data_IF_362384541005
#
_entry.id   IF_362384541005
#
_cell.length_a   1.000
_cell.length_b   1.000
_cell.length_c   1.000
_cell.angle_alpha   90.00
_cell.angle_beta   90.00
_cell.angle_gamma   90.00
#
_symmetry.space_group_name_H-M   'P 1'
#
loop_
_entity.id
_entity.type
_entity.pdbx_description
1 polymer ?
#
# COMPACT_ATOMS: atom_id res chain seq x y z
N UNK A 1 25.93 25.95 20.63
CA UNK A 1 25.75 24.44 20.21
C UNK A 1 24.26 23.89 20.44
N UNK A 2 23.24 24.51 21.94
CA UNK A 2 21.95 23.96 22.33
C UNK A 2 20.95 24.34 20.99
N UNK A 3 21.19 25.70 20.21
CA UNK A 3 20.11 26.08 19.30
C UNK A 3 20.23 25.30 18.47
N UNK A 4 21.24 24.72 17.61
CA UNK A 4 21.51 23.73 16.47
C UNK A 4 21.02 22.49 16.90
N UNK A 5 20.86 22.13 18.23
CA UNK A 5 20.11 20.91 18.41
C UNK A 5 18.50 21.09 18.33
N UNK A 6 18.30 21.58 19.08
CA UNK A 6 16.34 22.64 19.19
C UNK A 6 16.16 22.55 17.60
N UNK A 7 17.25 23.31 16.38
CA UNK A 7 16.25 23.17 15.28
C UNK A 7 16.22 21.87 14.68
N UNK A 8 16.72 21.16 14.89
CA UNK A 8 17.15 19.55 14.30
C UNK A 8 15.81 18.45 15.16
N UNK A 9 15.79 18.99 16.21
CA UNK A 9 14.61 18.34 16.71
C UNK A 9 13.02 18.88 16.62
N UNK A 10 13.40 19.91 16.32
CA UNK A 10 11.71 20.43 15.23
C UNK A 10 11.73 20.03 14.18
N UNK A 11 12.60 19.76 13.30
CA UNK A 11 13.01 19.75 11.82
C UNK A 11 12.58 17.79 11.99
N UNK A 12 13.02 17.20 12.56
CA UNK A 12 12.62 15.34 12.73
C UNK A 12 11.65 15.42 13.69
N UNK A 13 10.96 16.61 14.45
CA UNK A 13 9.01 16.27 14.79
C UNK A 13 8.61 16.29 13.93
N UNK A 14 8.99 17.33 12.71
CA UNK A 14 7.99 17.27 11.94
C UNK A 14 8.23 16.44 10.58
N UNK A 15 9.47 16.36 10.27
CA UNK A 15 9.45 15.03 9.38
C UNK A 15 8.55 13.63 10.01
N UNK A 16 8.50 13.61 10.89
CA UNK A 16 8.11 12.36 11.84
C UNK A 16 6.25 12.65 11.70
N UNK A 17 5.91 13.71 11.72
CA UNK A 17 4.37 13.91 11.29
C UNK A 17 4.14 14.09 10.60
N UNK A 18 4.87 14.36 9.35
CA UNK A 18 4.24 14.88 8.02
C UNK A 18 4.74 13.47 7.19
N UNK A 19 5.90 13.23 7.17
CA UNK A 19 5.96 11.66 6.43
C UNK A 19 5.23 10.66 6.77
N UNK A 20 5.02 10.30 8.01
CA UNK A 20 4.89 9.35 8.63
C UNK A 20 3.27 9.00 8.78
N UNK A 21 2.60 10.41 8.62
CA UNK A 21 0.97 10.01 8.53
C UNK A 21 0.19 10.26 7.16
N UNK A 22 0.59 11.11 6.66
CA UNK A 22 0.15 11.30 4.81
C UNK A 22 -0.56 10.34 4.48
N UNK A 23 0.65 9.50 4.17
CA UNK A 23 0.63 8.29 3.17
C UNK A 23 -1.30 7.39 3.78
N UNK A 24 -1.20 7.49 5.03
CA UNK A 24 -2.65 6.66 5.64
C UNK A 24 -3.68 7.36 5.17
N UNK A 25 -3.41 9.07 5.43
CA UNK A 25 -4.58 10.11 5.15
C UNK A 25 -4.74 9.97 3.17
N UNK A 26 -4.02 10.17 2.45
CA UNK A 26 -3.95 9.45 1.01
C UNK A 26 -4.76 8.58 1.22
N UNK A 27 -4.43 7.34 1.49
CA UNK A 27 -4.59 5.77 1.07
C UNK A 27 -6.31 6.48 2.35
N UNK A 28 -6.89 7.17 2.95
CA UNK A 28 -8.38 7.31 3.54
C UNK A 28 -8.86 8.04 2.63
N UNK A 29 -8.49 8.81 1.81
CA UNK A 29 -9.05 9.94 0.49
C UNK A 29 -9.59 9.39 -0.87
N UNK A 30 -8.40 7.77 -0.62
CA UNK A 30 -8.90 7.30 -2.32
C UNK A 30 -10.33 6.64 -2.04
N UNK A 31 -10.85 5.76 -0.72
CA UNK A 31 -12.10 5.30 -0.51
C UNK A 31 -13.56 6.15 -0.57
N UNK A 32 -13.97 5.68 -1.45
CA UNK A 32 -15.66 5.91 -0.79
C UNK A 32 -15.98 6.18 -0.03
N UNK A 33 -16.86 7.09 0.86
CA UNK A 33 -17.26 7.31 1.68
C UNK A 33 -17.86 6.67 3.03
N UNK A 34 -18.59 5.29 2.17
CA UNK A 34 -19.54 4.16 2.22
C UNK A 34 -18.73 2.90 2.85
N UNK A 35 -17.43 2.98 2.41
CA UNK A 35 -16.58 1.26 2.59
C UNK A 35 -15.26 2.17 3.44
N UNK A 36 -14.99 3.65 3.39
CA UNK A 36 -13.47 4.25 4.03
C UNK A 36 -13.42 3.28 5.00
N UNK A 37 -13.95 3.16 6.14
CA UNK A 37 -13.15 1.93 6.85
C UNK A 37 -12.78 1.18 6.70
N UNK A 38 -13.65 0.14 6.11
CA UNK A 38 -13.46 -1.31 5.52
C UNK A 38 -11.43 -1.28 4.41
N UNK A 39 -11.78 -0.74 3.85
CA UNK A 39 -10.57 -0.12 2.88
C UNK A 39 -9.88 0.22 3.35
N UNK A 40 -9.69 0.98 4.56
CA UNK A 40 -8.66 1.29 5.57
C UNK A 40 -7.56 0.46 6.01
N UNK A 41 -8.94 -0.46 6.96
CA UNK A 41 -8.29 -2.08 7.92
C UNK A 41 -7.56 -2.32 6.61
N UNK A 42 -8.35 -2.74 5.99
CA UNK A 42 -7.50 -3.71 5.03
C UNK A 42 -6.02 -3.17 4.30
N UNK A 43 -5.70 -2.05 3.93
CA UNK A 43 -4.44 -1.73 3.40
C UNK A 43 -3.74 -1.32 4.94
N UNK A 44 -4.16 -1.45 6.00
CA UNK A 44 -3.04 -1.53 7.29
C UNK A 44 -2.66 -2.88 7.55
N UNK A 45 -3.69 -3.95 7.44
CA UNK A 45 -3.54 -5.05 7.61
C UNK A 45 -2.58 -5.96 6.55
N UNK A 46 -2.27 -5.24 5.73
CA UNK A 46 -1.54 -5.99 4.67
C UNK A 46 -0.14 -4.96 5.04
N UNK A 47 -0.18 -3.90 5.52
CA UNK A 47 1.17 -2.83 6.33
C UNK A 47 1.70 -3.35 7.43
N UNK A 48 1.03 -3.89 8.21
CA UNK A 48 1.34 -4.83 9.52
C UNK A 48 2.16 -5.67 9.33
N UNK A 49 0.98 -6.41 8.67
CA UNK A 49 2.12 -8.30 7.95
C UNK A 49 2.70 -8.27 7.56
N UNK A 50 3.30 -7.10 6.20
CA UNK A 50 4.25 -6.99 5.98
C UNK A 50 5.51 -7.08 6.70
N UNK A 51 5.73 -5.62 7.39
CA UNK A 51 6.06 -5.52 8.90
C UNK A 51 6.52 -6.52 9.30
N UNK A 52 5.35 -7.34 9.64
CA UNK A 52 5.98 -8.44 10.71
C UNK A 52 6.74 -9.41 10.12
N UNK A 53 6.21 -9.74 8.73
CA UNK A 53 7.23 -10.83 7.95
C UNK A 53 8.30 -10.24 8.02
N UNK A 54 9.03 -8.85 7.57
CA UNK A 54 9.88 -8.06 7.74
C UNK A 54 10.92 -8.74 8.82
N UNK A 55 10.13 -8.24 10.07
CA UNK A 55 10.67 -8.60 11.88
C UNK A 55 11.34 -9.76 12.06
N UNK A 56 10.31 -10.76 10.94
CA UNK A 56 10.83 -12.27 11.49
C UNK A 56 11.99 -13.10 10.94
N UNK A 57 11.90 -11.70 9.52
CA UNK A 57 13.24 -12.72 8.09
C UNK A 57 14.44 -11.87 8.37
N UNK A 58 14.42 -10.86 9.00
CA UNK A 58 15.73 -10.09 8.90
C UNK A 58 16.63 -11.00 9.67
N UNK A 59 16.49 -10.96 11.14
CA UNK A 59 17.15 -11.91 12.21
C UNK A 59 17.97 -12.84 11.54
N UNK A 60 17.17 -14.42 10.95
CA UNK A 60 17.95 -15.47 10.26
C UNK A 60 18.82 -15.27 8.97
N UNK A 61 18.28 -14.03 7.59
CA UNK A 61 18.46 -13.28 6.50
C UNK A 61 20.16 -13.08 6.96
N UNK A 62 20.00 -11.89 8.22
CA UNK A 62 21.39 -11.26 8.74
C UNK A 62 22.53 -11.96 9.28
N UNK A 63 22.20 -13.05 9.04
CA UNK A 63 22.99 -14.38 10.01
C UNK A 63 23.44 -15.01 8.83
N UNK A 64 22.92 -15.44 7.54
CA UNK A 64 23.23 -16.03 6.92
C UNK A 64 24.34 -14.96 5.58
N UNK A 65 23.85 -13.93 5.34
CA UNK A 65 23.91 -13.08 4.21
C UNK A 65 24.47 -11.81 4.67
N UNK A 66 24.54 -11.56 5.69
CA UNK A 66 24.98 -10.06 6.33
C UNK A 66 24.11 -9.48 5.60
N UNK A 67 24.46 -7.81 5.89
CA UNK A 67 24.22 -7.09 4.92
C UNK A 67 23.80 -6.56 4.01
N UNK A 68 23.94 -7.45 2.86
CA UNK A 68 23.22 -7.49 1.48
C UNK A 68 21.37 -8.68 1.92
N UNK A 69 21.14 -8.80 2.61
CA UNK A 69 20.05 -9.49 3.02
C UNK A 69 18.62 -8.44 3.06
N UNK A 70 19.02 -6.94 3.10
CA UNK A 70 18.05 -6.28 2.84
C UNK A 70 17.59 -5.68 1.21
N UNK A 71 18.38 -6.08 0.60
CA UNK A 71 18.17 -5.75 -1.21
C UNK A 71 16.95 -6.78 -1.30
N UNK A 72 16.76 -8.03 -1.21
CA UNK A 72 15.65 -8.86 -1.41
C UNK A 72 14.75 -8.34 -0.74
N UNK A 73 14.53 -8.22 0.80
CA UNK A 73 13.74 -8.13 1.54
C UNK A 73 13.01 -6.60 0.97
N UNK A 74 14.18 -5.73 0.37
CA UNK A 74 13.12 -4.18 0.03
C UNK A 74 12.22 -4.87 -1.22
N UNK A 75 13.60 -5.33 -2.55
CA UNK A 75 12.97 -5.45 -3.75
C UNK A 75 11.62 -6.15 -4.11
N UNK A 76 11.68 -7.16 -3.14
CA UNK A 76 10.84 -8.34 -3.75
C UNK A 76 9.09 -8.03 -3.53
N UNK A 77 8.81 -7.40 -2.50
CA UNK A 77 7.44 -6.29 -2.11
C UNK A 77 7.14 -5.39 -3.21
N UNK A 78 8.32 -4.42 -3.53
CA UNK A 78 8.71 -3.43 -4.41
C UNK A 78 7.87 -3.74 -5.45
N UNK A 79 8.09 -5.07 -6.27
CA UNK A 79 7.65 -5.75 -7.57
C UNK A 79 6.60 -5.97 -7.38
N UNK A 80 6.17 -6.72 -6.66
CA UNK A 80 4.73 -7.79 -6.11
C UNK A 80 4.06 -6.49 -6.31
N UNK A 81 4.03 -5.28 -5.96
CA UNK A 81 3.33 -4.40 -5.59
C UNK A 81 2.77 -3.63 -6.91
N UNK A 82 4.22 -3.24 -7.44
CA UNK A 82 4.26 -3.01 -9.18
C UNK A 82 3.86 -3.80 -10.29
N UNK A 83 3.73 -5.57 -9.55
CA UNK A 83 3.23 -6.51 -10.67
C UNK A 83 1.17 -6.25 -10.18
N UNK A 84 0.84 -6.04 -9.52
CA UNK A 84 -0.60 -5.97 -9.11
C UNK A 84 -0.95 -4.80 -9.30
N UNK A 85 -0.40 -3.62 -8.94
CA UNK A 85 -0.69 -2.28 -9.87
C UNK A 85 -0.48 -2.23 -11.44
N UNK A 86 -0.07 -3.10 -11.79
CA UNK A 86 0.14 -2.95 -13.62
C UNK A 86 -1.24 -3.77 -13.77
N UNK A 87 -1.55 -5.00 -13.35
CA UNK A 87 -2.74 -6.09 -13.43
C UNK A 87 -4.46 -4.94 -13.60
N UNK A 88 -4.14 -4.15 -12.31
CA UNK A 88 -5.73 -3.66 -11.66
C UNK A 88 -5.92 -2.93 -12.09
N UNK A 89 -4.47 -1.44 -12.50
CA UNK A 89 -5.05 -0.39 -12.62
C UNK A 89 -5.00 -0.08 -13.89
N UNK A 90 -5.85 0.43 -14.34
CA UNK A 90 -6.39 0.56 -16.19
C UNK A 90 -5.55 1.70 -16.18
N UNK A 91 -4.98 1.65 -17.72
CA UNK A 91 -3.93 3.01 -18.18
C UNK A 91 -4.90 4.56 -17.53
N UNK A 92 -4.39 5.04 -16.88
CA UNK A 92 -4.86 6.36 -16.38
C UNK A 92 -4.81 7.98 -17.50
N UNK A 93 -3.62 7.32 -18.32
CA UNK A 93 -2.84 8.47 -19.03
C UNK A 93 -3.47 8.73 -20.58
N UNK A 94 -3.75 10.20 -20.62
CA UNK A 94 -4.51 10.52 -21.71
C UNK A 94 -5.69 10.18 -21.72
N UNK A 95 -6.47 9.59 -20.94
CA UNK A 95 -8.09 9.27 -21.60
C UNK A 95 -8.94 10.27 -20.08
N UNK A 96 -9.95 10.32 -20.74
CA UNK A 96 -10.62 11.37 -19.84
C UNK A 96 -11.46 10.56 -18.86
N UNK A 97 -11.31 10.73 -17.74
CA UNK A 97 -11.92 10.52 -16.50
C UNK A 97 -13.12 9.47 -16.44
N UNK A 98 -14.20 9.94 -17.34
CA UNK A 98 -15.35 9.63 -17.19
C UNK A 98 -15.08 7.79 -18.24
N UNK A 99 -14.29 7.79 -18.71
CA UNK A 99 -13.69 6.56 -19.76
C UNK A 99 -13.42 5.58 -18.54
N UNK A 100 -12.05 6.39 -17.97
CA UNK A 100 -11.50 5.38 -16.54
C UNK A 100 -13.21 5.04 -15.78
N UNK A 101 -13.47 5.60 -15.02
CA UNK A 101 -14.75 5.55 -13.94
C UNK A 101 -15.64 4.21 -15.00
N UNK A 102 -15.77 4.72 -16.88
CA UNK A 102 -17.23 3.62 -16.88
C UNK A 102 -16.29 2.09 -17.50
N UNK A 103 -14.54 1.80 -17.39
CA UNK A 103 -13.87 0.60 -17.69
C UNK A 103 -14.16 -0.47 -15.85
N UNK A 104 -13.18 0.78 -15.22
CA UNK A 104 -13.50 0.59 -13.79
C UNK A 104 -15.17 -0.22 -13.39
N UNK A 105 -15.88 0.42 -13.52
CA UNK A 105 -17.03 -0.18 -13.27
C UNK A 105 -17.42 -1.63 -14.35
N UNK A 106 -17.22 -1.54 -15.18
CA UNK A 106 -17.21 -2.82 -15.96
C UNK A 106 -16.33 -4.04 -15.72
N UNK A 107 -15.32 -3.57 -14.80
CA UNK A 107 -14.36 -4.65 -14.25
C UNK A 107 -14.87 -5.28 -12.93
N UNK A 108 -15.53 -4.19 -12.06
CA UNK A 108 -16.14 -4.62 -10.67
C UNK A 108 -17.18 -5.51 -11.09
N UNK A 109 -18.12 -5.04 -12.45
CA UNK A 109 -19.36 -5.52 -12.31
C UNK A 109 -19.37 -6.89 -12.49
N UNK A 110 -18.70 -7.53 -13.62
CA UNK A 110 -17.43 -8.65 -14.17
C UNK A 110 -16.99 -9.38 -12.78
N UNK A 111 -16.10 -9.00 -11.82
CA UNK A 111 -15.85 -9.44 -10.79
C UNK A 111 -16.62 -10.10 -9.89
N UNK A 112 -17.77 -9.33 -9.46
CA UNK A 112 -19.34 -10.06 -8.33
C UNK A 112 -19.87 -10.82 -8.95
N UNK A 113 -20.26 -10.58 -10.47
CA UNK A 113 -21.12 -11.69 -11.18
C UNK A 113 -20.58 -12.91 -10.64
N UNK A 114 -18.92 -13.14 -10.82
CA UNK A 114 -18.45 -14.41 -10.93
C UNK A 114 -18.38 -15.07 -9.50
N UNK A 115 -18.56 -14.32 -8.54
CA UNK A 115 -18.63 -14.51 -7.19
C UNK A 115 -20.20 -15.00 -6.91
N UNK A 116 -21.28 -14.35 -7.55
CA UNK A 116 -22.69 -14.65 -7.12
C UNK A 116 -22.94 -15.88 -8.16
N UNK A 117 -22.11 -16.28 -9.30
CA UNK A 117 -22.37 -17.86 -10.19
C UNK A 117 -22.01 -18.54 -9.14
N UNK A 118 -20.30 -18.56 -8.49
CA UNK A 118 -19.97 -19.56 -7.42
C UNK A 118 -21.08 -19.83 -6.43
N UNK A 119 -21.53 -18.83 -5.49
CA UNK A 119 -22.62 -19.16 -4.50
C UNK A 119 -23.66 -19.79 -4.71
N UNK A 120 -24.14 -19.59 -5.94
CA UNK A 120 -25.33 -20.34 -6.90
C UNK A 120 -25.43 -21.39 -7.15
N UNK A 121 -24.51 -22.61 -6.97
CA UNK A 121 -24.09 -23.74 -7.50
C UNK A 121 -23.53 -24.53 -6.63
N UNK A 122 -24.12 -24.94 -5.27
CA UNK A 122 -24.37 -25.17 -4.41
C UNK A 122 -25.29 -24.96 -3.29
#
# INVERSE_FOLDING_TARGET
>A
MEYSVMDAHFLLLFICLVLGTIPFYIAGELFPQNFRSTGQAIVFFFFYLSGFIFNILILPLYVSIGVWCFLPLFIIPQIFCLTILWIFLPETRGREVHEIVGDLKKYWETSTTKVQLINCDT
#
